data_IF_142350580047
#
_entry.id   IF_142350580047
#
_cell.length_a   1.000
_cell.length_b   1.000
_cell.length_c   1.000
_cell.angle_alpha   90.00
_cell.angle_beta   90.00
_cell.angle_gamma   90.00
#
_symmetry.space_group_name_H-M   'P 1'
#
loop_
_entity.id
_entity.type
_entity.pdbx_description
1 polymer ?
#
# COMPACT_ATOMS: atom_id res chain seq x y z
N UNK A 1 -7.02 3.69 -19.56
CA UNK A 1 -5.51 3.44 -19.46
C UNK A 1 -5.60 5.31 -18.87
N UNK A 2 -6.19 6.17 -19.38
CA UNK A 2 -6.08 7.64 -19.04
C UNK A 2 -6.55 7.61 -17.55
N UNK A 3 -7.78 7.01 -17.34
CA UNK A 3 -8.73 6.98 -15.98
C UNK A 3 -7.99 6.60 -14.85
N UNK A 4 -6.80 6.07 -14.89
CA UNK A 4 -5.85 5.12 -13.80
C UNK A 4 -4.46 6.14 -13.95
N UNK A 5 -4.24 7.05 -15.16
CA UNK A 5 -2.97 7.68 -14.79
C UNK A 5 -3.75 9.04 -14.18
N UNK A 6 -4.71 9.71 -14.58
CA UNK A 6 -4.78 10.99 -13.58
C UNK A 6 -5.57 10.60 -12.41
N UNK A 7 -5.92 9.46 -12.27
CA UNK A 7 -5.94 9.36 -10.43
C UNK A 7 -4.64 9.10 -9.52
N UNK A 8 -3.70 8.76 -10.22
CA UNK A 8 -2.12 8.74 -10.29
C UNK A 8 -1.45 9.81 -9.94
N UNK A 9 -1.93 10.67 -10.60
CA UNK A 9 -1.28 12.03 -11.01
C UNK A 9 -2.01 13.05 -9.39
N UNK A 10 -3.16 12.41 -9.68
CA UNK A 10 -4.01 13.26 -8.46
C UNK A 10 -3.44 12.77 -6.67
N UNK A 11 -3.36 11.17 -6.58
CA UNK A 11 -2.77 10.94 -5.66
C UNK A 11 -1.04 10.98 -5.24
N UNK A 12 -0.48 11.47 -5.79
CA UNK A 12 1.10 11.85 -5.61
C UNK A 12 1.02 13.41 -5.67
N UNK A 13 0.02 14.11 -6.57
CA UNK A 13 0.29 15.76 -5.81
C UNK A 13 -0.67 15.69 -4.32
N UNK A 14 -1.43 15.30 -3.72
CA UNK A 14 -2.13 14.92 -2.50
C UNK A 14 -1.45 15.11 -1.37
N UNK A 15 0.16 14.14 -1.74
CA UNK A 15 0.87 13.64 -0.77
C UNK A 15 1.97 14.63 -1.19
N UNK A 16 2.21 15.43 -2.13
CA UNK A 16 3.34 16.55 -2.20
C UNK A 16 2.55 17.61 -1.52
N UNK A 17 1.59 18.05 -1.43
CA UNK A 17 0.79 19.04 -0.52
C UNK A 17 1.65 19.15 0.82
N UNK A 18 1.46 18.00 1.86
CA UNK A 18 2.46 17.56 3.05
C UNK A 18 3.72 17.44 2.81
N UNK A 19 4.35 17.44 1.75
CA UNK A 19 6.07 17.12 1.47
C UNK A 19 6.59 18.53 1.65
N UNK A 20 6.39 19.77 1.18
CA UNK A 20 6.39 20.43 1.58
C UNK A 20 8.02 20.55 0.55
N UNK A 21 8.66 20.96 1.13
CA UNK A 21 10.28 21.07 0.08
C UNK A 21 10.99 19.46 0.29
N UNK A 22 10.13 18.80 0.91
CA UNK A 22 10.68 17.58 1.39
C UNK A 22 10.17 16.57 -0.53
N UNK A 23 9.64 17.01 -0.99
CA UNK A 23 8.93 16.47 -2.26
C UNK A 23 9.93 15.95 -3.18
N UNK A 24 10.86 16.77 -2.97
CA UNK A 24 12.28 16.75 -3.92
C UNK A 24 13.10 15.57 -3.64
N UNK A 25 13.47 15.27 -2.27
CA UNK A 25 13.99 13.33 -2.31
C UNK A 25 12.93 12.85 -2.00
N UNK A 26 11.79 12.79 -2.12
CA UNK A 26 11.22 11.38 -3.34
C UNK A 26 11.42 11.68 -4.71
N UNK A 27 11.17 12.73 -4.94
CA UNK A 27 11.75 12.62 -6.44
C UNK A 27 12.70 12.14 -7.05
N UNK A 28 13.90 12.73 -5.93
CA UNK A 28 15.18 11.93 -6.22
C UNK A 28 15.28 10.67 -5.72
N UNK A 29 15.00 9.96 -4.76
CA UNK A 29 14.79 8.84 -4.77
C UNK A 29 14.24 8.04 -5.60
N UNK A 30 13.15 8.42 -6.57
CA UNK A 30 12.61 7.77 -7.44
C UNK A 30 13.74 7.85 -8.75
N UNK A 31 13.78 8.65 -9.11
CA UNK A 31 15.15 8.68 -9.72
C UNK A 31 16.51 8.18 -9.55
N UNK A 32 17.07 8.02 -8.12
CA UNK A 32 18.31 7.33 -7.85
C UNK A 32 17.65 5.82 -7.88
N UNK A 33 16.71 5.46 -7.90
CA UNK A 33 15.79 4.20 -7.65
C UNK A 33 15.89 3.36 -9.09
N UNK A 34 15.52 4.21 -10.39
CA UNK A 34 15.37 3.81 -12.00
C UNK A 34 17.10 3.93 -12.38
N UNK A 35 17.76 4.61 -11.94
CA UNK A 35 19.27 4.82 -12.23
C UNK A 35 19.59 3.67 -11.97
N UNK A 36 19.26 2.80 -10.20
CA UNK A 36 20.07 1.58 -9.58
C UNK A 36 19.21 0.50 -10.76
N UNK A 37 18.50 0.70 -10.77
CA UNK A 37 18.00 -0.35 -12.00
C UNK A 37 19.06 -1.14 -12.97
N UNK A 38 19.27 -0.17 -13.75
CA UNK A 38 19.89 -0.21 -14.90
C UNK A 38 21.51 -0.73 -14.52
N UNK A 39 22.28 0.19 -13.41
CA UNK A 39 23.50 -0.28 -13.04
C UNK A 39 23.36 -1.37 -12.55
N UNK A 40 22.44 -2.07 -11.80
CA UNK A 40 22.41 -3.14 -12.03
C UNK A 40 22.36 -4.80 -12.39
N UNK A 41 22.14 -3.97 -13.73
CA UNK A 41 22.01 -5.01 -14.54
C UNK A 41 23.35 -5.02 -15.52
N UNK A 42 24.51 -4.08 -15.23
CA UNK A 42 26.04 -4.19 -15.73
C UNK A 42 26.46 -4.79 -15.35
N UNK A 43 26.26 -5.90 -14.49
CA UNK A 43 27.42 -7.16 -13.48
C UNK A 43 27.14 -8.24 -14.74
N UNK A 44 25.70 -8.80 -15.11
CA UNK A 44 25.19 -9.26 -16.16
C UNK A 44 26.02 -9.87 -17.95
N UNK A 45 26.66 -8.30 -18.45
CA UNK A 45 27.01 -7.96 -19.23
C UNK A 45 28.94 -9.03 -18.42
N UNK A 46 29.41 -8.25 -17.74
CA UNK A 46 30.78 -8.77 -17.00
C UNK A 46 30.34 -9.97 -16.86
N UNK A 47 29.87 -10.84 -16.59
CA UNK A 47 29.04 -12.21 -15.90
C UNK A 47 29.47 -12.74 -17.77
N UNK A 48 28.98 -12.42 -18.43
CA UNK A 48 28.61 -12.37 -19.96
C UNK A 48 30.25 -12.65 -20.30
N UNK A 49 31.11 -11.78 -20.16
CA UNK A 49 32.17 -11.62 -21.02
C UNK A 49 33.19 -12.49 -20.21
N UNK A 50 32.99 -12.93 -18.88
CA UNK A 50 33.71 -13.89 -17.99
C UNK A 50 33.38 -14.98 -18.36
N UNK A 51 31.91 -15.74 -18.77
CA UNK A 51 31.63 -17.15 -20.09
C UNK A 51 32.32 -17.43 -21.62
N UNK A 52 32.32 -15.81 -21.72
CA UNK A 52 32.76 -15.90 -23.54
C UNK A 52 34.53 -16.01 -23.21
N UNK A 53 35.32 -15.29 -22.31
CA UNK A 53 36.85 -16.11 -21.78
C UNK A 53 37.06 -16.86 -21.77
N UNK A 54 35.93 -18.04 -20.69
CA UNK A 54 35.82 -19.75 -20.05
C UNK A 54 35.79 -20.23 -21.59
N UNK A 55 35.18 -19.65 -22.18
CA UNK A 55 35.00 -20.51 -23.59
C UNK A 55 35.85 -20.50 -24.73
N UNK A 56 36.73 -19.02 -24.62
CA UNK A 56 37.92 -18.93 -25.69
C UNK A 56 38.87 -20.00 -25.19
N UNK A 57 39.11 -20.35 -24.21
CA UNK A 57 40.24 -20.74 -23.67
C UNK A 57 40.11 -22.25 -23.67
N UNK A 58 38.79 -22.53 -23.57
CA UNK A 58 38.43 -23.99 -23.90
C UNK A 58 38.77 -24.91 -22.37
N UNK A 59 38.55 -24.34 -20.90
CA UNK A 59 38.55 -24.18 -19.39
C UNK A 59 39.88 -24.07 -19.51
N UNK A 60 40.96 -23.92 -20.31
CA UNK A 60 42.50 -23.70 -19.77
C UNK A 60 42.92 -22.52 -19.24
N UNK A 61 42.24 -22.71 -17.78
CA UNK A 61 42.47 -21.18 -17.17
C UNK A 61 43.54 -20.56 -17.30
N UNK A 62 44.40 -21.08 -17.36
CA UNK A 62 46.37 -20.49 -17.05
C UNK A 62 46.17 -19.75 -18.16
N UNK A 63 45.61 -19.36 -19.67
CA UNK A 63 45.45 -18.81 -20.46
C UNK A 63 44.44 -17.81 -20.69
N UNK A 64 43.54 -17.69 -19.29
CA UNK A 64 42.68 -16.93 -19.19
C UNK A 64 43.10 -15.45 -18.91
N UNK A 65 43.14 -14.26 -19.81
CA UNK A 65 43.48 -13.03 -19.45
C UNK A 65 42.19 -12.23 -19.36
N UNK A 66 41.86 -11.63 -18.13
CA UNK A 66 40.55 -10.52 -17.65
C UNK A 66 39.25 -11.57 -16.87
N UNK A 67 39.36 -12.51 -16.27
CA UNK A 67 38.67 -13.73 -16.12
C UNK A 67 38.43 -12.47 -14.70
N UNK A 68 39.33 -12.65 -14.31
CA UNK A 68 40.02 -11.69 -12.86
C UNK A 68 39.01 -10.29 -13.09
N UNK A 69 39.50 -9.51 -13.71
CA UNK A 69 39.07 -7.58 -13.98
C UNK A 69 37.60 -8.42 -14.51
N UNK A 70 37.27 -8.86 -15.19
CA UNK A 70 35.62 -8.76 -15.30
C UNK A 70 34.86 -9.21 -14.26
N UNK A 71 35.27 -10.21 -13.43
CA UNK A 71 34.81 -10.54 -12.55
C UNK A 71 34.84 -9.46 -10.70
N UNK A 72 35.89 -8.46 -10.99
CA UNK A 72 35.87 -7.79 -9.78
C UNK A 72 34.90 -6.73 -10.16
N UNK A 73 35.04 -6.67 -11.91
CA UNK A 73 33.89 -5.24 -12.44
C UNK A 73 32.64 -5.52 -11.93
N UNK A 74 32.04 -6.80 -12.29
CA UNK A 74 30.97 -7.53 -12.19
C UNK A 74 30.26 -7.15 -10.30
N UNK A 75 31.38 -7.35 -9.61
CA UNK A 75 31.20 -6.90 -8.23
C UNK A 75 30.87 -5.63 -7.83
N UNK A 76 32.32 -4.55 -8.15
CA UNK A 76 31.51 -3.85 -8.80
C UNK A 76 30.88 -3.00 -8.56
N UNK A 77 30.17 -3.15 -9.79
CA UNK A 77 28.98 -2.53 -10.25
C UNK A 77 27.52 -2.82 -9.50
N UNK A 78 27.81 -4.34 -9.19
CA UNK A 78 26.36 -4.77 -8.30
C UNK A 78 26.57 -4.12 -6.88
N UNK A 79 27.73 -3.45 -5.80
CA UNK A 79 28.02 -3.00 -4.98
C UNK A 79 27.80 -0.99 -5.43
N UNK A 80 27.97 -1.01 -6.45
CA UNK A 80 27.55 0.54 -6.59
C UNK A 80 26.06 0.77 -7.28
N UNK A 81 25.39 -0.56 -7.40
CA UNK A 81 24.10 -0.35 -7.64
C UNK A 81 23.51 -0.32 -6.46
N UNK A 82 23.92 -1.40 -5.43
CA UNK A 82 23.44 -1.48 -4.21
C UNK A 82 23.34 0.00 -3.29
N UNK A 83 24.42 0.57 -3.74
CA UNK A 83 24.44 2.11 -3.01
C UNK A 83 23.59 2.99 -3.56
N UNK A 84 23.79 2.93 -4.39
CA UNK A 84 22.79 4.18 -5.38
C UNK A 84 21.22 3.61 -4.96
N UNK A 85 20.90 2.55 -4.87
CA UNK A 85 19.67 2.20 -4.42
C UNK A 85 19.17 2.34 -3.18
N UNK A 86 20.48 1.98 -2.20
CA UNK A 86 20.33 2.49 -0.39
C UNK A 86 20.51 3.77 -0.43
N UNK A 87 21.05 5.07 -1.05
CA UNK A 87 20.65 6.34 -1.41
C UNK A 87 19.64 6.77 -1.69
N UNK A 88 18.92 6.52 -2.44
CA UNK A 88 17.30 6.34 -2.95
C UNK A 88 16.40 5.95 -1.66
N UNK A 89 16.57 5.29 -1.29
CA UNK A 89 15.89 4.27 -0.25
C UNK A 89 15.92 5.72 0.82
N UNK A 90 17.17 5.73 1.25
CA UNK A 90 17.37 6.88 2.51
C UNK A 90 16.49 7.95 2.23
N UNK A 91 16.53 8.71 1.12
CA UNK A 91 15.79 9.95 0.50
C UNK A 91 14.26 9.88 0.21
N UNK A 92 13.83 8.70 0.61
CA UNK A 92 12.26 8.43 0.15
C UNK A 92 12.02 8.36 1.99
N UNK A 93 12.71 7.42 2.80
CA UNK A 93 12.06 7.68 4.31
C UNK A 93 12.01 8.94 4.68
N UNK A 94 13.17 9.86 4.56
CA UNK A 94 13.42 11.07 4.62
C UNK A 94 12.40 11.91 4.56
N UNK A 95 11.37 11.59 3.18
CA UNK A 95 10.78 12.62 2.58
C UNK A 95 9.19 11.75 3.45
N UNK A 96 9.54 10.36 3.56
CA UNK A 96 8.11 9.64 4.12
C UNK A 96 7.41 10.23 5.58
N UNK A 97 8.67 9.71 6.14
CA UNK A 97 8.66 10.43 7.62
C UNK A 97 8.12 11.69 7.91
N UNK A 98 8.87 12.53 7.14
CA UNK A 98 8.34 13.86 7.39
C UNK A 98 6.78 14.46 7.01
N UNK A 99 6.19 13.47 5.66
CA UNK A 99 4.87 13.71 5.08
C UNK A 99 3.78 13.06 6.24
N UNK A 100 4.44 11.81 6.51
CA UNK A 100 3.48 11.40 8.07
C UNK A 100 3.54 12.29 9.13
N UNK A 101 4.39 12.58 9.59
CA UNK A 101 4.32 13.69 10.91
C UNK A 101 3.54 15.02 10.05
N UNK A 102 3.55 15.50 9.04
CA UNK A 102 2.83 16.82 8.82
C UNK A 102 0.98 16.36 8.82
N UNK A 103 1.09 15.19 8.13
CA UNK A 103 -0.61 14.48 7.85
C UNK A 103 -1.07 14.42 9.44
N UNK A 104 -0.32 13.90 10.37
CA UNK A 104 -0.88 13.62 11.89
C UNK A 104 -1.01 14.74 12.02
N UNK A 105 -0.17 15.84 12.63
CA UNK A 105 -0.32 17.10 12.96
C UNK A 105 -1.66 17.93 11.55
N UNK A 106 -1.67 17.57 11.02
CA UNK A 106 -2.68 18.83 10.41
C UNK A 106 -4.21 17.90 10.65
N UNK A 107 -4.47 16.47 10.71
CA UNK A 107 -5.00 15.89 11.02
C UNK A 107 -5.69 16.26 12.59
N UNK A 108 -4.88 16.24 13.68
CA UNK A 108 -4.79 16.33 15.08
C UNK A 108 -5.31 17.89 15.23
N UNK A 109 -4.69 19.16 14.80
CA UNK A 109 -4.90 20.25 14.27
C UNK A 109 -6.64 20.89 13.77
N UNK A 110 -7.15 20.02 13.12
CA UNK A 110 -8.38 19.73 11.91
C UNK A 110 -9.31 18.92 13.42
N UNK A 111 -8.94 18.19 14.13
CA UNK A 111 -9.41 17.47 15.23
C UNK A 111 -9.85 18.08 16.35
N UNK A 112 -9.02 18.73 16.58
CA UNK A 112 -9.23 19.85 17.74
C UNK A 112 -10.45 21.06 17.49
N UNK A 113 -10.59 21.44 16.25
CA UNK A 113 -11.62 22.15 16.15
C UNK A 113 -13.02 21.77 15.97
N UNK A 114 -13.26 20.53 15.70
CA UNK A 114 -14.36 19.87 15.56
C UNK A 114 -15.55 19.82 16.77
N UNK A 115 -16.59 19.40 16.54
CA UNK A 115 -17.18 19.51 17.58
C UNK A 115 -17.01 17.87 18.71
N UNK A 116 -17.92 18.51 19.88
CA UNK A 116 -17.29 17.48 20.48
C UNK A 116 -18.23 15.95 20.44
N UNK A 117 -19.29 16.54 19.79
CA UNK A 117 -20.17 15.35 19.64
C UNK A 117 -20.26 14.39 17.99
N UNK A 118 -19.35 15.06 17.49
CA UNK A 118 -19.01 14.61 15.93
C UNK A 118 -17.47 13.21 16.95
N UNK A 119 -16.51 13.81 17.72
CA UNK A 119 -15.66 13.15 18.54
C UNK A 119 -16.05 12.02 18.97
N UNK A 120 -17.41 12.29 19.92
CA UNK A 120 -18.06 10.97 20.44
C UNK A 120 -18.84 10.08 19.68
N UNK A 121 -19.86 10.45 18.52
CA UNK A 121 -20.40 9.63 17.91
C UNK A 121 -19.98 8.74 16.47
N UNK A 122 -18.53 9.10 16.40
CA UNK A 122 -17.26 8.39 15.99
C UNK A 122 -16.52 7.13 16.65
N UNK A 123 -16.29 8.06 17.71
CA UNK A 123 -15.37 6.81 18.96
C UNK A 123 -14.37 7.47 18.90
N UNK A 124 -13.55 7.76 19.60
CA UNK A 124 -12.11 8.08 19.65
C UNK A 124 -11.07 6.92 19.35
N UNK A 125 -11.30 5.88 19.44
CA UNK A 125 -11.04 4.61 18.72
C UNK A 125 -10.84 4.93 17.35
N UNK A 126 -11.87 5.15 16.73
CA UNK A 126 -12.31 4.89 15.32
C UNK A 126 -11.32 6.22 14.87
N UNK A 127 -10.88 7.00 15.49
CA UNK A 127 -10.37 8.60 15.18
C UNK A 127 -8.56 7.98 15.03
N UNK A 128 -8.51 7.99 16.04
CA UNK A 128 -7.36 7.15 16.49
C UNK A 128 -6.71 6.60 15.38
N UNK A 129 -7.32 5.33 14.79
CA UNK A 129 -6.88 4.57 13.64
C UNK A 129 -6.89 4.92 12.43
N UNK A 130 -7.81 5.71 12.11
CA UNK A 130 -7.64 6.89 10.64
C UNK A 130 -6.49 7.86 10.58
N UNK A 131 -6.20 7.92 11.94
CA UNK A 131 -4.72 9.26 11.92
C UNK A 131 -3.48 8.73 12.01
N UNK A 132 -3.69 7.20 12.85
CA UNK A 132 -2.33 6.51 12.26
C UNK A 132 -2.01 5.91 11.22
N UNK A 133 -3.52 4.94 11.04
CA UNK A 133 -3.64 3.92 9.50
C UNK A 133 -3.19 4.68 8.61
N UNK A 134 -4.33 5.70 8.24
CA UNK A 134 -3.95 6.54 6.78
C UNK A 134 -2.43 7.10 6.75
N UNK A 135 -1.61 7.52 8.11
CA UNK A 135 -0.54 8.26 7.95
C UNK A 135 0.73 7.04 7.49
N UNK A 136 0.31 5.89 8.07
CA UNK A 136 1.35 5.12 8.04
C UNK A 136 0.87 4.03 6.74
N UNK A 137 0.10 4.11 5.86
CA UNK A 137 0.07 3.40 4.67
C UNK A 137 0.56 4.27 3.91
N UNK A 138 0.74 5.60 3.83
CA UNK A 138 1.37 7.07 3.51
C UNK A 138 2.50 6.72 3.38
N UNK A 139 2.94 6.39 4.65
CA UNK A 139 4.91 6.59 4.71
C UNK A 139 5.14 5.44 4.43
N UNK A 140 4.76 4.11 4.32
CA UNK A 140 4.60 2.81 3.27
C UNK A 140 4.80 3.01 1.87
N UNK A 141 4.12 3.64 1.67
CA UNK A 141 3.59 4.19 0.14
C UNK A 141 5.08 4.93 -0.51
N UNK A 142 5.29 5.81 0.18
CA UNK A 142 6.75 7.02 -0.10
C UNK A 142 7.66 6.26 0.30
N UNK A 143 7.80 5.56 1.27
CA UNK A 143 9.12 4.90 1.23
C UNK A 143 9.66 4.05 0.43
N UNK A 144 8.57 2.85 0.13
CA UNK A 144 8.95 1.92 -0.46
C UNK A 144 8.13 1.71 -1.73
N UNK A 145 6.96 1.89 -1.98
CA UNK A 145 5.96 1.39 -2.96
C UNK A 145 6.68 2.59 -4.24
N UNK A 146 6.56 3.65 -3.99
CA UNK A 146 7.07 4.60 -4.98
C UNK A 146 8.62 4.29 -5.78
N UNK A 147 10.02 3.91 -4.82
CA UNK A 147 10.78 3.52 -5.76
C UNK A 147 10.96 2.68 -5.96
N UNK A 148 9.79 1.39 -5.49
CA UNK A 148 9.88 0.26 -6.27
C UNK A 148 9.07 0.23 -7.45
N UNK A 149 8.04 1.25 -7.57
CA UNK A 149 7.48 1.34 -8.93
C UNK A 149 8.14 1.74 -10.07
N UNK A 150 9.86 2.73 -9.82
CA UNK A 150 10.69 3.03 -10.68
C UNK A 150 11.16 1.78 -10.81
N UNK A 151 11.70 1.28 -10.39
CA UNK A 151 12.58 -0.19 -9.93
C UNK A 151 11.84 -0.78 -11.35
N UNK A 152 10.72 -1.36 -10.96
CA UNK A 152 9.48 -1.94 -12.23
C UNK A 152 9.47 -1.74 -13.29
N UNK A 153 9.36 -0.62 -13.52
CA UNK A 153 9.32 0.14 -14.28
C UNK A 153 11.11 0.14 -15.73
N UNK A 154 11.85 0.23 -14.60
CA UNK A 154 13.49 0.81 -15.39
C UNK A 154 13.89 -0.84 -15.62
N UNK A 155 13.65 -2.07 -15.02
CA UNK A 155 13.93 -2.98 -14.60
C UNK A 155 14.05 -3.66 -16.30
N UNK A 156 12.42 -3.91 -16.71
CA UNK A 156 11.87 -4.58 -17.80
C UNK A 156 12.69 -3.55 -18.60
N UNK A 157 12.75 -2.20 -19.47
CA UNK A 157 12.94 -1.55 -20.02
C UNK A 157 14.85 -1.86 -20.05
N UNK A 158 15.55 -1.73 -19.19
CA UNK A 158 17.19 -2.26 -19.49
C UNK A 158 17.31 -4.13 -19.67
N UNK A 159 16.05 -4.87 -19.29
CA UNK A 159 16.15 -6.52 -20.05
C UNK A 159 16.01 -6.15 -21.47
N UNK A 160 14.83 -5.31 -21.89
CA UNK A 160 14.56 -5.30 -23.43
C UNK A 160 15.44 -4.93 -24.12
N UNK A 161 16.42 -3.88 -23.64
CA UNK A 161 18.05 -3.18 -24.33
C UNK A 161 18.94 -4.30 -24.26
N UNK A 162 19.35 -5.15 -23.18
CA UNK A 162 19.90 -6.09 -23.16
C UNK A 162 19.46 -7.59 -23.49
N UNK A 163 18.81 -7.94 -23.71
CA UNK A 163 18.04 -8.97 -24.89
C UNK A 163 18.13 -8.36 -26.01
N UNK A 164 17.73 -7.44 -26.90
CA UNK A 164 17.94 -6.81 -28.15
C UNK A 164 19.30 -7.08 -28.32
N UNK A 165 20.39 -6.41 -27.65
CA UNK A 165 22.03 -5.98 -27.91
C UNK A 165 22.46 -7.81 -28.37
N UNK A 166 21.91 -8.50 -27.22
CA UNK A 166 22.56 -9.95 -27.13
C UNK A 166 22.02 -10.90 -28.28
N UNK A 167 20.65 -11.42 -28.23
CA UNK A 167 20.65 -11.50 -29.41
C UNK A 167 19.22 -11.95 -29.29
N UNK A 168 18.12 -10.79 -30.60
CA UNK A 168 16.94 -10.27 -30.50
C UNK A 168 16.07 -11.50 -30.61
N UNK A 169 16.12 -13.25 -31.08
CA UNK A 169 15.69 -14.08 -31.41
C UNK A 169 15.09 -14.67 -29.92
N UNK A 170 16.27 -15.07 -29.12
CA UNK A 170 16.28 -15.52 -27.96
C UNK A 170 15.20 -14.62 -26.96
N UNK A 171 15.50 -13.71 -27.35
CA UNK A 171 14.60 -11.93 -26.57
C UNK A 171 12.99 -12.06 -27.08
N UNK A 172 12.83 -12.69 -28.05
CA UNK A 172 11.24 -12.60 -28.35
C UNK A 172 11.17 -13.80 -27.99
N UNK A 173 11.35 -14.94 -27.37
CA UNK A 173 11.14 -15.98 -27.09
C UNK A 173 10.95 -15.96 -25.76
N UNK A 174 11.70 -15.08 -25.07
CA UNK A 174 11.30 -14.47 -23.45
C UNK A 174 10.48 -13.65 -23.21
N UNK A 175 9.75 -13.10 -24.43
CA UNK A 175 8.44 -12.05 -24.48
C UNK A 175 7.20 -12.84 -24.91
N UNK A 176 7.64 -13.84 -25.68
CA UNK A 176 5.71 -14.53 -25.64
C UNK A 176 5.26 -15.30 -24.26
N UNK A 177 6.28 -15.59 -23.35
CA UNK A 177 5.40 -16.34 -22.15
C UNK A 177 5.03 -15.09 -21.22
N UNK A 178 5.96 -14.57 -21.19
CA UNK A 178 5.79 -12.71 -20.39
C UNK A 178 4.41 -12.29 -20.83
N UNK A 179 4.48 -12.38 -22.68
CA UNK A 179 2.91 -11.21 -22.87
C UNK A 179 1.97 -12.37 -22.67
N UNK A 180 1.96 -13.87 -22.43
CA UNK A 180 0.99 -14.37 -22.18
C UNK A 180 0.77 -14.35 -20.73
N UNK A 181 1.26 -14.13 -19.94
CA UNK A 181 1.08 -13.35 -18.78
C UNK A 181 0.34 -12.19 -18.50
N UNK A 182 0.84 -11.33 -19.11
CA UNK A 182 0.15 -10.28 -19.32
C UNK A 182 -1.52 -10.26 -19.25
N UNK A 183 -1.63 -11.20 -20.42
CA UNK A 183 -3.18 -11.75 -21.10
C UNK A 183 -3.86 -12.12 -19.53
N UNK A 184 -3.03 -12.95 -18.98
CA UNK A 184 -3.53 -13.44 -17.99
C UNK A 184 -3.81 -12.41 -16.89
N UNK A 185 -2.74 -11.74 -16.75
CA UNK A 185 -2.92 -10.41 -15.79
C UNK A 185 -4.39 -9.65 -15.62
N UNK A 186 -4.27 -9.25 -17.21
CA UNK A 186 -5.42 -8.05 -17.26
C UNK A 186 -6.90 -9.05 -17.07
N UNK A 187 -6.81 -10.27 -17.26
CA UNK A 187 -8.09 -10.79 -16.65
C UNK A 187 -8.83 -10.53 -15.32
N UNK A 188 -7.51 -10.50 -14.25
CA UNK A 188 -7.50 -9.94 -12.79
C UNK A 188 -8.28 -8.18 -12.44
N UNK A 189 -7.81 -7.90 -13.84
CA UNK A 189 -8.58 -6.66 -14.02
C UNK A 189 -9.89 -6.22 -14.30
N UNK A 190 -10.71 -6.48 -13.60
CA UNK A 190 -12.09 -6.17 -13.87
C UNK A 190 -13.40 -5.70 -12.38
N UNK A 191 -14.58 -5.40 -13.17
CA UNK A 191 -15.16 -4.69 -12.24
C UNK A 191 -15.81 -5.32 -11.10
N UNK A 192 -15.73 -6.46 -11.87
CA UNK A 192 -16.93 -7.81 -11.36
C UNK A 192 -15.89 -8.79 -9.62
N UNK A 193 -14.27 -8.62 -10.27
CA UNK A 193 -13.32 -8.52 -9.22
C UNK A 193 -13.04 -7.50 -8.71
N UNK A 194 -13.08 -5.90 -8.24
CA UNK A 194 -13.17 -5.30 -7.72
C UNK A 194 -14.43 -4.93 -7.08
N UNK A 195 -15.66 -5.23 -7.47
CA UNK A 195 -16.91 -5.96 -6.46
C UNK A 195 -16.32 -7.04 -6.00
N UNK A 196 -15.88 -8.10 -6.33
CA UNK A 196 -15.16 -9.34 -5.29
C UNK A 196 -14.56 -8.90 -4.04
N UNK A 197 -13.60 -8.20 -4.36
CA UNK A 197 -12.79 -7.88 -3.10
C UNK A 197 -12.97 -6.50 -2.64
N UNK A 198 -13.98 -5.93 -2.84
CA UNK A 198 -14.92 -4.82 -1.95
C UNK A 198 -15.51 -5.82 -0.88
N UNK A 199 -16.19 -6.84 -1.57
CA UNK A 199 -17.33 -7.75 -0.70
C UNK A 199 -16.52 -8.33 0.04
N UNK A 200 -15.19 -8.78 0.18
CA UNK A 200 -14.18 -9.72 0.85
C UNK A 200 -14.03 -8.29 2.02
N UNK A 201 -13.37 -7.60 1.61
CA UNK A 201 -13.12 -6.56 2.78
C UNK A 201 -14.14 -6.54 3.57
N UNK A 202 -15.61 -6.12 2.83
CA UNK A 202 -16.80 -5.90 3.84
C UNK A 202 -16.83 -6.99 4.89
N UNK A 203 -16.82 -8.22 4.42
CA UNK A 203 -17.05 -9.00 5.26
C UNK A 203 -15.47 -9.83 6.18
N UNK A 204 -14.95 -8.96 5.79
CA UNK A 204 -13.75 -9.02 6.87
C UNK A 204 -13.94 -8.21 7.97
N UNK A 205 -14.25 -6.89 7.98
CA UNK A 205 -14.55 -5.47 8.65
C UNK A 205 -15.55 -6.47 9.76
N UNK A 206 -16.63 -6.63 9.45
CA UNK A 206 -17.84 -7.33 10.37
C UNK A 206 -17.55 -8.56 10.59
N UNK A 207 -16.45 -9.53 10.53
CA UNK A 207 -16.11 -10.45 11.46
C UNK A 207 -15.32 -10.01 12.22
N UNK A 208 -13.87 -8.95 12.12
CA UNK A 208 -13.44 -8.16 12.80
C UNK A 208 -14.00 -7.70 14.31
N UNK A 209 -15.54 -6.69 13.92
CA UNK A 209 -16.27 -6.14 14.92
C UNK A 209 -17.21 -6.91 15.55
N UNK A 210 -17.47 -8.23 15.05
CA UNK A 210 -18.42 -8.88 15.81
C UNK A 210 -17.08 -10.09 16.74
N UNK A 211 -15.82 -10.22 16.10
CA UNK A 211 -14.79 -10.36 16.87
C UNK A 211 -14.41 -10.08 18.27
N UNK A 212 -14.25 -8.46 17.73
CA UNK A 212 -13.94 -7.81 19.36
C UNK A 212 -15.06 -7.66 19.82
N UNK A 213 -16.42 -7.70 19.91
CA UNK A 213 -18.16 -8.23 20.81
C UNK A 213 -17.86 -9.05 21.54
N UNK A 214 -16.99 -10.41 20.81
CA UNK A 214 -17.51 -11.26 21.28
C UNK A 214 -16.48 -11.57 22.56
N UNK A 215 -15.04 -10.95 22.34
CA UNK A 215 -14.11 -11.13 23.32
C UNK A 215 -14.81 -10.20 24.42
N UNK A 216 -15.48 -9.26 24.29
CA UNK A 216 -15.75 -8.01 25.29
C UNK A 216 -17.14 -8.86 26.17
N UNK A 217 -17.90 -9.66 25.22
CA UNK A 217 -18.82 -10.29 26.41
C UNK A 217 -18.36 -11.88 26.80
N UNK A 218 -17.41 -12.30 26.25
CA UNK A 218 -16.66 -13.21 27.18
C UNK A 218 -17.13 -13.22 28.65
N UNK A 219 -16.80 -12.33 29.24
CA UNK A 219 -16.77 -12.46 31.01
C UNK A 219 -18.36 -12.73 31.59
N UNK A 220 -19.39 -12.06 30.99
CA UNK A 220 -20.81 -11.92 31.08
C UNK A 220 -21.25 -13.01 30.58
N UNK A 221 -21.15 -13.97 29.74
CA UNK A 221 -21.35 -15.19 28.83
C UNK A 221 -20.62 -16.24 30.37
N UNK A 222 -19.58 -15.94 30.58
CA UNK A 222 -19.07 -17.39 31.80
C UNK A 222 -19.93 -17.03 33.06
N UNK A 223 -20.12 -15.84 33.33
CA UNK A 223 -20.92 -15.66 34.75
C UNK A 223 -22.20 -15.98 34.82
N UNK A 224 -22.67 -15.92 33.36
CA UNK A 224 -24.08 -16.72 33.53
C UNK A 224 -24.39 -18.09 32.90
N UNK A 225 -22.99 -18.82 33.04
CA UNK A 225 -23.10 -19.93 32.48
C UNK A 225 -23.86 -20.36 31.07
N UNK A 226 -23.67 -19.18 29.78
CA UNK A 226 -24.08 -19.69 28.21
C UNK A 226 -22.86 -20.32 27.49
N UNK A 227 -23.33 -20.86 26.84
CA UNK A 227 -22.53 -21.52 26.10
C UNK A 227 -22.61 -20.44 24.67
N UNK A 228 -20.97 -21.38 23.70
CA UNK A 228 -20.76 -20.91 22.76
C UNK A 228 -21.41 -20.02 21.42
N UNK A 229 -22.91 -21.06 21.50
CA UNK A 229 -23.78 -20.63 21.03
C UNK A 229 -24.69 -19.45 20.94
N UNK A 230 -24.01 -18.73 22.21
CA UNK A 230 -25.08 -17.04 22.15
C UNK A 230 -24.45 -16.46 21.55
N UNK A 231 -23.22 -16.80 20.94
CA UNK A 231 -22.88 -15.79 20.04
C UNK A 231 -23.03 -16.08 18.59
N UNK A 232 -23.98 -16.28 17.97
CA UNK A 232 -24.79 -16.57 16.49
C UNK A 232 -24.18 -15.84 15.58
N UNK A 233 -24.50 -14.45 16.18
CA UNK A 233 -23.59 -13.31 15.24
C UNK A 233 -22.30 -13.36 14.81
N UNK A 234 -21.05 -13.64 15.53
CA UNK A 234 -20.37 -14.12 15.01
C UNK A 234 -20.04 -15.01 14.46
N UNK A 235 -20.68 -16.00 14.63
CA UNK A 235 -20.34 -17.07 13.31
C UNK A 235 -20.68 -17.02 12.52
N UNK A 236 -21.55 -16.49 12.18
CA UNK A 236 -22.90 -16.23 11.03
C UNK A 236 -21.65 -14.96 9.81
N UNK A 237 -20.90 -14.16 10.78
CA UNK A 237 -19.94 -13.30 10.22
C UNK A 237 -18.53 -14.43 9.80
N UNK A 238 -18.32 -15.23 10.96
CA UNK A 238 -17.20 -16.21 10.08
C UNK A 238 -17.37 -16.58 9.29
N UNK A 239 -18.90 -17.65 8.51
CA UNK A 239 -19.31 -18.13 7.75
C UNK A 239 -19.48 -16.87 6.47
N UNK A 240 -20.04 -16.16 6.66
CA UNK A 240 -19.60 -15.07 5.36
C UNK A 240 -18.57 -14.51 5.50
N UNK A 241 -17.64 -14.35 6.12
CA UNK A 241 -16.50 -14.49 5.28
C UNK A 241 -15.50 -15.19 4.78
N UNK A 242 -16.37 -16.55 5.12
CA UNK A 242 -15.46 -17.63 4.29
C UNK A 242 -16.15 -17.68 3.13
N UNK A 243 -17.27 -17.45 2.91
CA UNK A 243 -18.12 -17.70 2.08
C UNK A 243 -17.56 -16.51 0.61
N UNK A 244 -17.17 -15.52 0.91
CA UNK A 244 -16.77 -14.47 0.02
C UNK A 244 -15.25 -14.66 -0.01
N UNK A 245 -13.91 -15.18 1.11
CA UNK A 245 -12.89 -15.50 0.85
C UNK A 245 -12.98 -16.56 -0.02
N UNK A 246 -13.54 -17.39 -0.43
CA UNK A 246 -13.27 -18.76 -0.89
C UNK A 246 -13.89 -18.35 -2.20
N UNK A 247 -14.81 -17.64 -2.76
CA UNK A 247 -15.17 -17.14 -3.82
C UNK A 247 -14.41 -16.14 -4.51
N UNK A 248 -13.88 -15.31 -4.20
CA UNK A 248 -12.79 -14.41 -4.06
C UNK A 248 -11.60 -15.09 -4.61
N UNK A 249 -11.23 -16.27 -3.47
CA UNK A 249 -9.82 -17.37 -4.18
C UNK A 249 -9.53 -17.93 -5.09
N UNK A 250 -11.64 -18.57 -5.51
CA UNK A 250 -12.04 -19.60 -6.80
C UNK A 250 -11.83 -18.50 -8.28
N UNK A 251 -12.00 -16.94 -7.87
CA UNK A 251 -12.33 -16.57 -9.52
C UNK A 251 -10.35 -15.80 -9.55
N UNK A 252 -10.15 -16.01 -8.32
CA UNK A 252 -8.46 -15.73 -8.55
C UNK A 252 -8.03 -17.22 -9.13
N UNK A 253 -7.89 -18.00 -8.81
CA UNK A 253 -7.08 -19.36 -8.96
C UNK A 253 -6.98 -19.17 -10.63
N UNK A 254 -7.82 -19.70 -11.28
CA UNK A 254 -7.38 -19.64 -12.87
C UNK A 254 -6.56 -18.62 -13.36
N UNK A 255 -6.93 -17.25 -13.74
CA UNK A 255 -6.06 -16.03 -13.74
C UNK A 255 -4.55 -16.26 -12.97
N UNK A 256 -4.42 -16.54 -11.73
CA UNK A 256 -3.03 -16.38 -10.80
C UNK A 256 -2.34 -17.93 -11.17
N UNK A 257 -2.92 -18.64 -11.80
CA UNK A 257 -2.03 -20.09 -11.99
C UNK A 257 -1.77 -19.94 -13.22
N UNK A 258 -2.38 -19.17 -14.58
CA UNK A 258 -2.07 -18.87 -15.82
C UNK A 258 -0.77 -18.18 -15.93
N UNK A 259 -1.15 -17.21 -15.34
CA UNK A 259 -0.03 -16.01 -14.97
C UNK A 259 1.28 -16.67 -14.36
N UNK A 260 1.29 -17.01 -13.42
CA UNK A 260 2.21 -17.77 -12.76
C UNK A 260 2.93 -18.83 -13.57
N UNK A 261 2.26 -19.32 -13.82
CA UNK A 261 2.51 -20.84 -15.25
C UNK A 261 3.40 -19.99 -16.16
N UNK A 262 2.59 -19.49 -16.89
CA UNK A 262 3.16 -18.48 -18.07
C UNK A 262 4.63 -17.76 -17.77
N UNK A 263 4.95 -17.26 -17.15
CA UNK A 263 6.36 -16.71 -16.46
C UNK A 263 7.09 -17.27 -15.72
N UNK A 264 6.82 -18.21 -15.55
CA UNK A 264 7.90 -19.85 -15.36
C UNK A 264 7.96 -20.75 -16.21
N UNK A 265 7.25 -20.15 -16.99
CA UNK A 265 7.61 -21.17 -18.14
C UNK A 265 8.43 -20.56 -19.31
N UNK A 266 9.27 -19.32 -19.30
CA UNK A 266 10.19 -18.73 -20.12
C UNK A 266 11.48 -19.39 -20.06
N UNK A 267 11.66 -20.85 -19.16
CA UNK A 267 12.74 -21.38 -19.25
C UNK A 267 12.64 -22.58 -20.85
N UNK A 268 11.41 -22.74 -20.63
CA UNK A 268 10.72 -24.15 -22.26
C UNK A 268 10.98 -23.42 -22.87
N UNK A 269 10.13 -22.28 -23.15
CA UNK A 269 10.60 -21.31 -24.48
C UNK A 269 12.14 -20.96 -24.86
N UNK A 270 13.11 -20.91 -23.62
CA UNK A 270 14.79 -20.73 -23.84
C UNK A 270 15.00 -22.12 -24.85
N UNK A 271 14.44 -23.08 -24.26
CA UNK A 271 14.51 -24.64 -24.31
C UNK A 271 14.39 -25.04 -26.32
N UNK A 272 13.17 -24.35 -26.44
CA UNK A 272 12.70 -24.21 -27.75
C UNK A 272 13.34 -23.59 -28.51
N UNK A 273 13.88 -22.08 -28.24
CA UNK A 273 14.20 -21.51 -28.69
C UNK A 273 15.79 -22.12 -29.24
N UNK A 274 16.77 -22.54 -28.46
CA UNK A 274 17.49 -23.59 -28.76
C UNK A 274 18.04 -24.41 -29.67
N UNK A 275 16.45 -25.13 -30.19
CA UNK A 275 16.06 -26.63 -30.65
C UNK A 275 15.98 -25.94 -32.01
N UNK A 276 15.23 -24.69 -32.29
CA UNK A 276 14.62 -24.03 -33.09
C UNK A 276 15.59 -23.07 -33.94
N UNK A 277 16.40 -22.48 -33.08
CA UNK A 277 17.66 -21.76 -33.70
C UNK A 277 18.87 -22.27 -33.79
N UNK A 278 19.23 -23.03 -32.61
CA UNK A 278 20.50 -23.99 -32.79
C UNK A 278 21.09 -24.77 -33.92
N UNK A 279 19.71 -25.24 -34.41
CA UNK A 279 19.93 -26.56 -35.75
C UNK A 279 20.77 -27.29 -35.50
N UNK A 280 21.75 -28.11 -36.24
CA UNK A 280 22.27 -29.35 -35.82
C UNK A 280 23.73 -28.70 -35.60
N UNK A 281 24.18 -27.97 -36.01
CA UNK A 281 25.58 -27.49 -34.82
C UNK A 281 25.37 -25.95 -33.79
N UNK A 282 25.17 -25.92 -32.65
CA UNK A 282 25.12 -25.10 -31.70
C UNK A 282 26.46 -24.36 -32.00
N UNK A 283 26.40 -22.81 -32.78
CA UNK A 283 27.72 -22.23 -32.39
C UNK A 283 28.15 -21.63 -31.02
N UNK A 284 29.21 -21.95 -30.40
CA UNK A 284 30.07 -21.37 -29.36
C UNK A 284 29.36 -19.63 -28.95
N UNK A 285 29.19 -18.56 -29.49
CA UNK A 285 28.50 -17.54 -29.77
C UNK A 285 27.30 -17.97 -29.53
N UNK A 286 26.33 -18.08 -30.27
CA UNK A 286 24.58 -19.17 -30.11
C UNK A 286 24.62 -19.81 -28.47
N UNK A 287 25.52 -20.42 -28.13
CA UNK A 287 25.55 -21.21 -26.98
C UNK A 287 25.92 -20.68 -25.77
N UNK A 288 26.56 -19.25 -26.28
CA UNK A 288 27.21 -18.26 -24.92
C UNK A 288 25.97 -17.47 -24.62
N UNK A 289 25.18 -16.73 -25.65
CA UNK A 289 24.14 -16.31 -25.39
C UNK A 289 23.03 -16.75 -24.66
N UNK A 290 22.95 -18.30 -24.75
CA UNK A 290 21.65 -19.22 -24.87
C UNK A 290 21.57 -18.98 -22.83
N UNK A 291 23.40 -19.40 -22.56
CA UNK A 291 23.83 -19.32 -21.31
C UNK A 291 23.33 -18.00 -20.54
N UNK A 292 23.50 -16.64 -21.11
CA UNK A 292 23.28 -15.50 -20.31
C UNK A 292 21.66 -15.62 -20.45
N UNK A 293 21.08 -15.98 -21.57
CA UNK A 293 19.40 -15.93 -21.16
C UNK A 293 18.90 -16.86 -20.20
N UNK A 294 19.43 -17.44 -20.10
CA UNK A 294 19.25 -18.79 -18.79
C UNK A 294 19.39 -18.11 -17.60
N UNK A 295 20.39 -17.25 -17.19
CA UNK A 295 21.03 -16.63 -16.06
C UNK A 295 20.30 -15.22 -16.10
N UNK A 296 19.64 -14.71 -16.77
CA UNK A 296 19.15 -13.18 -16.64
C UNK A 296 17.13 -13.42 -16.45
N UNK A 297 16.80 -14.75 -16.58
CA UNK A 297 15.61 -15.08 -16.50
C UNK A 297 14.75 -15.16 -15.40
N UNK A 298 15.59 -15.32 -13.89
CA UNK A 298 15.55 -15.50 -13.11
C UNK A 298 14.67 -13.71 -12.53
N UNK A 299 15.43 -12.95 -13.23
CA UNK A 299 15.24 -11.49 -13.12
C UNK A 299 14.16 -10.69 -13.78
N UNK A 300 13.56 -11.56 -15.16
CA UNK A 300 12.58 -11.24 -15.71
C UNK A 300 11.50 -11.93 -15.18
N UNK A 301 11.41 -13.02 -14.52
CA UNK A 301 10.32 -13.92 -13.65
C UNK A 301 9.97 -12.51 -12.56
N UNK A 302 10.79 -12.66 -11.95
CA UNK A 302 10.79 -11.73 -10.45
C UNK A 302 10.36 -10.42 -10.61
N UNK A 303 11.01 -9.69 -11.79
CA UNK A 303 10.35 -8.75 -12.13
C UNK A 303 8.76 -8.00 -12.38
N UNK A 304 8.27 -9.64 -13.26
CA UNK A 304 6.74 -9.50 -13.73
C UNK A 304 6.39 -9.75 -12.69
N UNK A 305 6.59 -10.69 -11.61
CA UNK A 305 6.09 -10.98 -10.32
C UNK A 305 5.63 -9.50 -9.18
N UNK A 306 6.73 -8.80 -9.32
CA UNK A 306 6.56 -7.74 -8.46
C UNK A 306 5.82 -6.45 -9.56
N UNK A 307 5.42 -6.63 -10.84
CA UNK A 307 4.57 -5.57 -11.20
C UNK A 307 3.35 -6.06 -11.27
N UNK A 308 2.94 -7.60 -11.27
CA UNK A 308 1.89 -8.14 -10.67
C UNK A 308 0.91 -7.67 -9.58
N UNK A 309 2.15 -7.70 -8.48
CA UNK A 309 1.66 -7.02 -7.80
C UNK A 309 1.74 -6.13 -6.42
N UNK A 310 2.07 -5.31 -7.30
CA UNK A 310 2.38 -3.53 -7.14
C UNK A 310 1.07 -2.88 -7.08
N UNK A 311 -0.13 -3.25 -6.96
CA UNK A 311 -1.49 -2.12 -6.94
C UNK A 311 -2.12 -2.54 -5.63
N UNK A 312 -1.56 -3.61 -5.09
CA UNK A 312 -2.10 -3.61 -3.68
C UNK A 312 -1.69 -2.27 -2.61
N UNK A 313 -0.42 -2.22 -2.57
CA UNK A 313 0.10 -1.27 -1.45
C UNK A 313 -0.84 0.54 -2.21
N UNK A 314 -1.21 0.70 -3.33
CA UNK A 314 -1.32 1.88 -3.87
C UNK A 314 -3.24 1.83 -3.15
N UNK A 315 -3.86 1.06 -3.50
CA UNK A 315 -5.27 1.16 -3.13
C UNK A 315 -5.20 1.10 -1.17
N UNK A 316 -4.46 0.37 -0.39
CA UNK A 316 -4.62 1.24 1.09
C UNK A 316 -4.25 2.35 1.25
N UNK A 317 -3.39 2.72 0.44
CA UNK A 317 -3.15 4.74 0.59
C UNK A 317 -4.04 5.46 0.12
N UNK A 318 -4.88 5.18 -1.33
CA UNK A 318 -6.22 5.77 -1.61
C UNK A 318 -7.15 5.85 -0.75
N UNK A 319 -7.53 4.40 -0.14
CA UNK A 319 -8.61 3.98 1.26
C UNK A 319 -8.06 5.50 2.34
N UNK A 320 -6.81 4.88 2.29
CA UNK A 320 -6.32 5.69 3.76
C UNK A 320 -6.36 7.18 3.63
N UNK A 321 -6.14 7.85 2.49
CA UNK A 321 -6.14 8.91 1.84
C UNK A 321 -8.18 9.58 1.99
N UNK A 322 -8.38 8.95 1.47
CA UNK A 322 -10.38 9.23 1.74
C UNK A 322 -10.83 9.20 2.79
N UNK A 323 -10.58 8.35 3.49
CA UNK A 323 -11.11 7.97 5.07
C UNK A 323 -10.32 9.56 5.76
N UNK A 324 -9.05 9.68 5.83
CA UNK A 324 -8.60 10.96 6.22
C UNK A 324 -9.45 12.45 5.57
N UNK A 325 -9.61 12.31 4.21
CA UNK A 325 -10.54 13.41 3.81
C UNK A 325 -11.90 13.45 4.12
N UNK A 326 -12.52 12.39 4.30
CA UNK A 326 -13.65 12.43 4.90
C UNK A 326 -13.91 12.81 6.74
N UNK A 327 -12.90 13.23 7.35
CA UNK A 327 -12.59 13.99 9.22
C UNK A 327 -12.11 14.70 7.98
N UNK A 328 -11.32 15.88 7.13
CA UNK A 328 -10.34 16.67 7.07
C UNK A 328 -11.88 17.97 6.08
N UNK A 329 -12.73 17.27 5.83
CA UNK A 329 -14.14 17.92 4.98
C UNK A 329 -15.42 18.27 5.86
N UNK A 330 -14.90 18.04 7.53
CA UNK A 330 -15.67 18.25 8.33
C UNK A 330 -15.63 19.44 8.70
N UNK A 331 -16.65 20.01 8.61
CA UNK A 331 -16.63 21.53 9.22
C UNK A 331 -16.62 21.87 10.84
N UNK A 332 -15.55 22.86 10.30
CA UNK A 332 -14.85 22.82 11.93
C UNK A 332 -15.81 24.25 12.84
N UNK A 333 -16.36 24.37 14.38
CA UNK A 333 -16.55 25.31 14.98
C UNK A 333 -16.37 26.22 14.27
N UNK A 334 -17.44 27.32 14.49
CA UNK A 334 -17.29 28.76 14.37
C UNK A 334 -16.32 29.51 15.64
N UNK A 335 -15.34 30.04 15.09
CA UNK A 335 -14.67 30.80 16.45
C UNK A 335 -14.95 32.20 16.32
N UNK A 336 -15.30 33.00 16.94
CA UNK A 336 -15.35 34.19 17.28
C UNK A 336 -13.91 35.02 17.15
N UNK A 337 -14.08 35.87 15.86
CA UNK A 337 -12.93 36.99 15.58
C UNK A 337 -12.27 38.00 16.61
N UNK A 338 -13.84 38.65 17.65
CA UNK A 338 -13.74 39.36 18.24
C UNK A 338 -14.09 38.73 20.14
N UNK A 339 -13.24 37.61 20.25
CA UNK A 339 -13.28 37.10 21.62
C UNK A 339 -13.26 37.33 22.67
N UNK A 340 -14.05 37.63 23.74
CA UNK A 340 -13.69 38.75 25.09
C UNK A 340 -13.27 38.08 26.09
N UNK A 341 -12.61 37.93 27.02
CA UNK A 341 -12.15 37.37 27.94
C UNK A 341 -12.83 37.75 29.15
N UNK A 342 -13.31 36.60 29.69
CA UNK A 342 -14.38 36.48 30.73
C UNK A 342 -14.12 37.74 31.80
N UNK A 343 -14.76 38.23 32.72
CA UNK A 343 -14.64 38.91 33.48
C UNK A 343 -14.58 37.87 35.20
N UNK A 344 -15.66 37.23 34.80
CA UNK A 344 -15.76 36.07 36.29
C UNK A 344 -16.24 34.74 35.60
N UNK A 345 -16.29 34.07 35.88
CA UNK A 345 -17.53 32.64 36.01
C UNK A 345 -18.66 32.48 35.60
N UNK A 346 -19.51 33.43 35.77
CA UNK A 346 -21.11 33.44 35.74
C UNK A 346 -21.31 33.16 34.37
N UNK A 347 -22.22 32.17 33.97
CA UNK A 347 -23.02 32.15 32.80
C UNK A 347 -24.12 32.68 32.68
N UNK A 348 -24.57 33.26 31.64
CA UNK A 348 -26.07 33.79 31.37
C UNK A 348 -26.41 33.25 29.89
N UNK A 349 -27.25 32.19 29.75
CA UNK A 349 -28.49 31.87 28.51
C UNK A 349 -29.23 32.92 28.37
N UNK A 350 -29.55 33.33 27.23
CA UNK A 350 -31.16 34.08 26.85
C UNK A 350 -31.46 33.81 25.40
N UNK A 351 -32.57 32.85 25.95
CA UNK A 351 -33.10 32.27 24.25
C UNK A 351 -32.23 31.31 23.73
N UNK A 352 -31.80 30.20 24.50
CA UNK A 352 -30.84 29.58 23.58
C UNK A 352 -31.71 28.55 23.27
N UNK A 353 -31.83 28.37 22.17
CA UNK A 353 -32.02 27.05 20.93
C UNK A 353 -31.20 25.88 20.97
N UNK A 354 -31.12 24.59 20.96
CA UNK A 354 -29.87 24.27 20.55
C UNK A 354 -30.48 22.51 19.59
N UNK A 355 -30.40 22.12 18.62
CA UNK A 355 -30.41 21.36 18.37
C UNK A 355 -29.01 19.99 17.52
N UNK A 356 -29.30 18.71 18.15
CA UNK A 356 -28.09 18.36 17.57
C UNK A 356 -28.01 18.02 16.18
N UNK A 357 -27.17 17.79 15.54
CA UNK A 357 -27.00 17.88 14.04
C UNK A 357 -27.86 16.18 13.05
N UNK A 358 -28.90 16.45 12.60
CA UNK A 358 -29.45 15.32 11.81
C UNK A 358 -30.56 14.81 13.03
N UNK A 359 -30.58 15.52 14.05
CA UNK A 359 -32.21 15.44 15.19
C UNK A 359 -33.68 16.73 14.66
N UNK A 360 -34.34 15.37 15.11
CA UNK A 360 -35.61 15.83 14.27
C UNK A 360 -36.31 16.71 15.47
N UNK A 361 -35.80 17.18 16.84
CA UNK A 361 -36.46 18.16 17.51
C UNK A 361 -34.94 18.56 18.54
N UNK A 362 -35.38 19.99 19.29
CA UNK A 362 -34.70 20.57 19.73
C UNK A 362 -34.02 19.73 20.72
N UNK A 363 -32.74 19.86 21.35
CA UNK A 363 -32.17 18.85 22.24
C UNK A 363 -32.31 20.33 23.93
N UNK A 364 -32.49 21.79 23.36
CA UNK A 364 -32.58 22.61 24.20
C UNK A 364 -33.32 23.67 23.06
N UNK A 365 -34.90 24.38 24.00
CA UNK A 365 -35.26 25.01 22.99
C UNK A 365 -36.14 26.35 23.70
N UNK A 366 -35.78 27.21 23.14
CA UNK A 366 -35.57 28.71 24.50
C UNK A 366 -36.03 28.68 25.97
N UNK A 367 -34.83 28.35 26.22
CA UNK A 367 -33.75 28.41 27.55
C UNK A 367 -33.53 29.51 27.73
N UNK A 368 -33.74 30.00 28.94
CA UNK A 368 -32.95 31.35 29.42
C UNK A 368 -32.50 31.21 30.62
N UNK A 369 -31.34 31.25 31.16
CA UNK A 369 -30.96 30.78 32.32
C UNK A 369 -29.81 31.90 33.05
N UNK A 370 -29.78 32.06 34.35
CA UNK A 370 -28.32 32.70 34.76
C UNK A 370 -27.93 32.14 35.97
N UNK A 371 -26.61 31.92 35.67
CA UNK A 371 -25.47 31.24 36.45
C UNK A 371 -24.67 31.78 36.64
N UNK A 372 -24.72 32.41 38.29
CA UNK A 372 -23.85 33.10 39.18
C UNK A 372 -22.18 32.34 39.37
N UNK A 373 -21.44 33.41 39.21
CA UNK A 373 -20.16 33.05 39.85
C UNK A 373 -20.37 31.90 41.29
N UNK A 374 -19.05 31.03 41.08
CA UNK A 374 -18.34 30.30 42.52
C UNK A 374 -20.21 29.65 43.22
N UNK A 375 -21.20 29.06 42.46
CA UNK A 375 -22.32 28.66 43.20
C UNK A 375 -22.16 27.02 42.23
N UNK A 376 -22.44 26.54 43.45
CA UNK A 376 -22.73 25.05 43.02
C UNK A 376 -24.50 24.81 43.03
N UNK A 377 -24.79 24.79 41.52
CA UNK A 377 -26.79 24.55 41.76
C UNK A 377 -26.58 22.44 41.95
N UNK A 378 -27.49 22.23 43.07
CA UNK A 378 -27.58 20.80 42.69
C UNK A 378 -29.07 20.95 41.83
N UNK A 379 -29.20 19.98 40.93
CA UNK A 379 -30.07 19.45 40.24
C UNK A 379 -30.96 17.90 40.79
N UNK A 380 -31.37 17.98 41.30
CA UNK A 380 -32.31 16.78 41.82
C UNK A 380 -32.18 15.88 40.26
N UNK A 381 -31.82 14.68 40.34
CA UNK A 381 -31.94 13.69 39.32
C UNK A 381 -33.28 12.75 39.52
N UNK A 382 -33.70 12.76 38.48
CA UNK A 382 -34.68 11.47 38.55
C UNK A 382 -34.42 9.95 39.56
N UNK A 383 -33.18 9.97 39.75
CA UNK A 383 -33.29 8.61 39.87
C UNK A 383 -33.20 9.34 41.71
N UNK A 384 -32.70 10.40 42.05
CA UNK A 384 -32.53 10.54 43.32
C UNK A 384 -34.24 10.77 44.23
N UNK A 385 -35.14 10.57 43.46
CA UNK A 385 -36.68 10.82 43.89
C UNK A 385 -37.26 9.29 43.85
N UNK A 386 -36.58 8.19 43.55
CA UNK A 386 -37.17 7.14 43.29
C UNK A 386 -36.58 6.00 44.19
N UNK A 387 -35.98 6.72 45.16
CA UNK A 387 -35.53 5.74 46.46
C UNK A 387 -36.44 5.80 47.40
N UNK A 388 -37.20 4.70 47.85
CA UNK A 388 -38.12 4.94 49.18
C UNK A 388 -37.01 4.82 50.15
N UNK A 389 -37.32 5.51 51.03
CA UNK A 389 -36.91 5.98 52.17
C UNK A 389 -37.52 4.60 53.33
N UNK A 390 -36.48 3.51 53.23
CA UNK A 390 -36.79 2.26 54.13
C UNK A 390 -36.41 2.89 55.40
#
# INVERSE_FOLDING_TARGET
MEEKKEKEESLTKQLYHFAGSYKYLSILSTILAAISAFVALVPFYYIWKVMQEVLRVRFDFSKAAGISTYGWRAVGFAILGMIIYMAGLMCSHIAAFHVQAQMRTAMMNHIMTLPLGYIESEGTGKIRKIVTDSSAATETYLAHTLPDKAVSKATPIGLIILMAVFDWRLGIMCLIPAAIGFVFMSSMSGKDLAESMKQYQNSLEVMSAEAVEYIRGVPVVKTFGQTVFSFKRFKEAIDEYEKWTLGFTKKMRKPMVGFTTAVNSIFVFIIIAAYVFGGHEITAAFGLNLLFYIIITPILTTTLMKLAYAGEAQMQVVDGLKRMGDVMNRQSLKETTNGQIPKDSSVSLRDVTFAYEGAKKNAVDHISIEIKACLLYTSPSPRDTERPRM
#
